data_IF_782673941266
#
_entry.id   IF_782673941266
#
_cell.length_a   1.000
_cell.length_b   1.000
_cell.length_c   1.000
_cell.angle_alpha   90.00
_cell.angle_beta   90.00
_cell.angle_gamma   90.00
#
_symmetry.space_group_name_H-M   'P 1'
#
loop_
_entity.id
_entity.type
_entity.pdbx_description
1 polymer ?
#
# COMPACT_ATOMS: atom_id res chain seq x y z
N UNK A 1 -25.85 0.67 53.98
CA UNK A 1 -26.94 1.54 52.93
C UNK A 1 -26.62 3.12 52.89
N UNK A 2 -25.72 3.27 51.98
CA UNK A 2 -26.07 3.82 50.30
C UNK A 2 -24.65 4.29 49.49
N UNK A 3 -24.03 3.36 48.27
CA UNK A 3 -22.96 3.58 47.55
C UNK A 3 -23.96 4.90 46.72
N UNK A 4 -22.88 6.15 46.69
CA UNK A 4 -23.28 7.13 45.86
C UNK A 4 -22.32 6.62 44.29
N UNK A 5 -23.24 6.24 43.29
CA UNK A 5 -21.88 6.14 42.03
C UNK A 5 -22.19 7.53 40.80
N UNK A 6 -21.08 7.49 41.31
CA UNK A 6 -20.96 8.71 40.33
C UNK A 6 -20.59 7.97 38.71
N UNK A 7 -21.11 8.30 37.96
CA UNK A 7 -21.23 8.34 36.60
C UNK A 7 -19.99 8.96 35.94
N UNK A 8 -19.00 9.37 35.31
CA UNK A 8 -18.28 10.04 34.51
C UNK A 8 -18.67 9.77 33.47
N UNK A 9 -20.01 10.48 32.31
CA UNK A 9 -20.03 10.07 31.20
C UNK A 9 -18.94 10.63 30.38
N UNK A 10 -18.13 10.14 29.88
CA UNK A 10 -16.64 9.93 28.90
C UNK A 10 -17.72 10.50 27.29
N UNK A 11 -17.72 11.85 26.99
CA UNK A 11 -18.56 12.02 25.81
C UNK A 11 -17.39 12.16 25.18
N UNK A 12 -17.25 11.09 24.31
CA UNK A 12 -16.49 10.68 23.17
C UNK A 12 -16.60 11.75 21.83
N UNK A 13 -16.23 12.35 21.64
CA UNK A 13 -15.85 13.32 20.62
C UNK A 13 -15.61 12.67 19.46
N UNK A 14 -16.79 12.33 18.41
CA UNK A 14 -16.94 11.97 17.33
C UNK A 14 -16.72 12.62 16.40
N UNK A 15 -15.48 13.29 15.83
CA UNK A 15 -15.13 14.12 14.79
C UNK A 15 -15.28 13.46 13.35
N UNK A 16 -17.02 13.91 13.34
CA UNK A 16 -17.17 13.26 11.66
C UNK A 16 -16.01 14.52 10.97
N UNK A 17 -15.61 14.04 9.92
CA UNK A 17 -15.25 15.28 8.82
C UNK A 17 -16.17 15.26 7.87
N UNK A 18 -17.24 15.94 7.92
CA UNK A 18 -17.84 16.37 7.08
C UNK A 18 -18.41 17.54 7.28
N UNK A 19 -17.25 18.73 6.73
CA UNK A 19 -17.76 20.28 6.41
C UNK A 19 -16.68 20.80 7.16
N UNK A 20 -15.46 21.47 6.84
CA UNK A 20 -14.49 22.32 6.92
C UNK A 20 -13.72 23.02 5.84
N UNK A 21 -13.76 24.12 4.80
CA UNK A 21 -13.63 24.75 3.61
C UNK A 21 -11.83 24.60 3.61
N UNK A 22 -11.49 24.05 2.89
CA UNK A 22 -10.20 24.30 2.67
C UNK A 22 -9.71 25.77 2.15
N UNK A 23 -9.16 27.11 2.97
CA UNK A 23 -9.26 27.72 2.01
C UNK A 23 -7.37 27.16 1.24
N UNK A 24 -7.91 26.83 -0.04
CA UNK A 24 -6.73 27.00 -0.81
C UNK A 24 -7.04 27.25 -2.43
N UNK A 25 -6.32 28.57 -3.05
CA UNK A 25 -6.95 28.83 -4.20
C UNK A 25 -7.56 28.11 -5.21
N UNK A 26 -8.57 29.12 -5.45
CA UNK A 26 -9.68 29.05 -6.91
C UNK A 26 -7.92 28.73 -7.84
N UNK A 27 -8.72 27.18 -9.04
CA UNK A 27 -7.93 27.18 -10.02
C UNK A 27 -9.06 25.92 -10.73
N UNK A 28 -9.94 25.90 -11.63
CA UNK A 28 -10.77 25.33 -11.99
C UNK A 28 -10.02 24.35 -13.40
N UNK A 29 -10.40 23.20 -12.78
CA UNK A 29 -10.29 22.01 -13.77
C UNK A 29 -11.32 20.96 -13.44
N UNK A 30 -12.11 20.77 -14.26
CA UNK A 30 -13.36 19.75 -14.23
C UNK A 30 -12.64 18.60 -14.26
N UNK A 31 -12.73 17.52 -13.28
CA UNK A 31 -12.50 16.23 -13.14
C UNK A 31 -14.19 15.73 -13.03
N UNK A 32 -14.45 14.94 -14.11
CA UNK A 32 -16.06 14.50 -13.96
C UNK A 32 -16.20 13.76 -13.05
N UNK A 33 -17.51 14.05 -12.36
CA UNK A 33 -17.90 13.54 -11.21
C UNK A 33 -18.37 12.08 -12.01
N UNK A 34 -17.68 10.93 -11.60
CA UNK A 34 -18.06 9.37 -11.24
C UNK A 34 -16.65 8.95 -10.69
N UNK A 35 -16.70 9.28 -8.93
CA UNK A 35 -15.64 8.55 -7.39
C UNK A 35 -16.83 9.18 -6.44
N UNK A 36 -17.73 8.17 -6.81
CA UNK A 36 -18.52 8.10 -5.41
C UNK A 36 -19.00 6.49 -5.43
N UNK A 37 -17.74 5.74 -5.60
CA UNK A 37 -17.72 4.19 -5.88
C UNK A 37 -17.54 4.28 -4.06
N UNK A 38 -18.74 4.39 -3.11
CA UNK A 38 -18.74 3.77 -1.79
C UNK A 38 -17.64 2.69 -1.79
N UNK A 39 -16.90 2.81 -0.61
CA UNK A 39 -15.98 1.38 -0.46
C UNK A 39 -16.55 0.57 0.25
N UNK A 40 -17.09 -0.49 -1.07
CA UNK A 40 -17.45 -2.12 -0.25
C UNK A 40 -16.30 -2.04 0.33
N UNK A 41 -16.82 -2.41 2.00
CA UNK A 41 -15.39 -2.59 2.62
C UNK A 41 -14.41 -4.03 2.12
N UNK A 42 -13.35 -3.43 1.68
CA UNK A 42 -13.00 -5.26 0.75
C UNK A 42 -12.36 -5.94 1.87
N UNK A 43 -12.81 -6.98 1.89
CA UNK A 43 -13.04 -8.26 2.51
C UNK A 43 -11.89 -8.65 3.44
N UNK A 44 -11.33 -8.50 4.35
CA UNK A 44 -10.02 -9.49 5.02
C UNK A 44 -9.85 -10.01 4.22
N UNK A 45 -8.59 -9.81 3.46
CA UNK A 45 -8.18 -11.81 2.84
C UNK A 45 -7.49 -12.75 3.79
N UNK A 46 -7.13 -14.13 3.96
CA UNK A 46 -6.38 -14.93 3.85
C UNK A 46 -5.02 -14.43 3.35
N UNK A 47 -4.10 -14.11 4.46
CA UNK A 47 -3.03 -14.10 3.49
C UNK A 47 -2.33 -14.85 2.77
N UNK A 48 -2.09 -16.16 3.53
CA UNK A 48 -1.59 -17.83 3.33
C UNK A 48 -2.18 -18.25 2.02
N UNK A 49 -3.64 -18.41 2.43
CA UNK A 49 -4.25 -18.67 0.98
C UNK A 49 -4.68 -18.45 -0.30
N UNK A 50 -3.99 -16.79 0.02
CA UNK A 50 -4.00 -15.70 -1.10
C UNK A 50 -2.95 -15.88 -2.09
N UNK A 51 -1.83 -16.45 -1.04
CA UNK A 51 -0.40 -16.19 -1.81
C UNK A 51 -0.28 -18.12 -2.30
N UNK A 52 -0.62 -18.83 -1.82
CA UNK A 52 -0.79 -20.40 -2.18
C UNK A 52 -0.97 -20.52 -4.23
N UNK A 53 -1.56 -19.58 -4.24
CA UNK A 53 -1.58 -19.43 -6.25
C UNK A 53 -0.61 -19.63 -6.67
N UNK A 54 0.84 -19.34 -6.16
CA UNK A 54 2.46 -19.46 -6.59
C UNK A 54 3.10 -20.14 -6.54
N UNK A 55 2.59 -21.35 -5.61
CA UNK A 55 3.40 -22.64 -5.40
C UNK A 55 2.91 -23.83 -6.51
N UNK A 56 3.26 -24.43 -7.28
CA UNK A 56 4.62 -24.85 -6.55
C UNK A 56 5.66 -23.76 -7.57
N UNK A 57 6.70 -23.57 -6.41
CA UNK A 57 7.91 -22.65 -6.93
C UNK A 57 8.90 -23.11 -8.23
N UNK A 58 9.32 -22.91 -9.55
CA UNK A 58 9.52 -23.63 -10.47
C UNK A 58 10.56 -22.70 -10.66
N UNK A 59 11.84 -23.14 -11.40
CA UNK A 59 13.07 -22.47 -11.77
C UNK A 59 13.12 -22.45 -13.19
N UNK A 60 11.51 -22.33 -14.00
CA UNK A 60 11.22 -21.94 -15.11
C UNK A 60 10.45 -21.11 -14.98
N UNK A 61 10.44 -20.27 -14.05
CA UNK A 61 9.62 -19.10 -14.10
C UNK A 61 10.80 -17.82 -13.83
N UNK A 62 10.00 -16.64 -14.13
CA UNK A 62 10.44 -15.28 -13.72
C UNK A 62 9.66 -14.76 -12.70
N UNK A 63 10.38 -14.04 -11.35
CA UNK A 63 9.66 -13.76 -10.18
C UNK A 63 9.76 -12.51 -9.85
N UNK A 64 8.81 -11.57 -9.80
CA UNK A 64 9.06 -10.17 -9.22
C UNK A 64 8.25 -9.61 -8.00
N UNK A 65 8.74 -8.72 -7.60
CA UNK A 65 7.85 -7.56 -6.45
C UNK A 65 8.02 -6.43 -6.42
N UNK A 66 6.52 -5.89 -6.64
CA UNK A 66 6.75 -4.63 -6.87
C UNK A 66 5.89 -3.75 -5.74
N UNK A 67 7.21 -2.18 -5.39
CA UNK A 67 6.52 -1.88 -4.35
C UNK A 67 5.81 -0.53 -5.00
N UNK A 68 4.20 -0.25 -4.63
CA UNK A 68 3.53 0.73 -5.36
C UNK A 68 2.99 2.13 -4.32
N UNK A 69 2.94 3.10 -5.02
CA UNK A 69 2.79 4.42 -3.91
C UNK A 69 1.70 4.93 -4.90
N UNK A 70 0.60 5.29 -4.32
CA UNK A 70 -0.71 5.65 -4.37
C UNK A 70 -1.01 6.80 -3.68
N UNK A 71 -0.20 8.24 -4.27
CA UNK A 71 -1.09 9.53 -3.77
C UNK A 71 -2.16 9.80 -3.14
N UNK A 72 -2.54 10.44 -2.43
CA UNK A 72 -3.96 11.44 -2.28
C UNK A 72 -3.93 12.37 -2.92
N UNK A 73 -3.56 12.97 -3.47
CA UNK A 73 -3.73 14.14 -4.77
C UNK A 73 -1.89 14.15 -5.33
N UNK A 74 -2.46 13.58 -6.47
CA UNK A 74 -0.96 13.21 -7.52
C UNK A 74 -0.86 15.14 -8.36
N UNK A 75 -1.29 15.42 -8.29
CA UNK A 75 -1.33 17.32 -8.23
C UNK A 75 -0.23 17.84 -7.53
N UNK A 76 -0.42 16.96 -6.27
CA UNK A 76 0.49 17.86 -4.82
C UNK A 76 0.97 16.71 -4.50
N UNK A 77 1.92 15.81 -4.30
CA UNK A 77 2.76 14.61 -3.67
C UNK A 77 2.96 15.21 -2.44
N UNK A 78 3.08 16.25 -1.75
CA UNK A 78 3.14 17.15 -0.28
C UNK A 78 1.90 16.30 0.38
N UNK A 79 0.83 16.64 -0.71
CA UNK A 79 -0.43 16.49 0.63
C UNK A 79 -0.69 15.18 1.07
N UNK A 80 -0.44 14.87 2.00
CA UNK A 80 -0.64 13.15 2.89
C UNK A 80 -2.45 12.82 3.04
N UNK A 81 -2.79 14.00 2.95
CA UNK A 81 -4.80 13.55 3.17
C UNK A 81 -5.81 14.46 1.67
N UNK A 82 -6.21 13.78 0.96
CA UNK A 82 -7.19 14.51 -0.01
C UNK A 82 -8.92 14.11 0.37
N UNK A 83 -9.74 14.55 0.73
CA UNK A 83 -10.95 13.98 0.38
C UNK A 83 -11.49 13.18 1.05
N UNK A 84 -10.94 12.10 2.57
CA UNK A 84 -11.05 10.81 3.13
C UNK A 84 -9.91 10.27 2.56
N UNK A 85 -9.25 10.29 1.80
CA UNK A 85 -8.26 9.69 1.46
C UNK A 85 -6.94 10.11 1.81
N UNK A 86 -6.04 9.42 2.49
CA UNK A 86 -4.36 9.18 2.70
C UNK A 86 -3.31 8.92 1.62
N UNK A 87 -3.75 8.05 0.92
CA UNK A 87 -3.27 7.15 -0.42
C UNK A 87 -3.02 5.78 0.35
N UNK A 88 -2.27 5.18 -0.07
CA UNK A 88 -1.65 3.74 0.25
C UNK A 88 -0.44 3.21 -0.71
N UNK A 89 0.15 3.00 0.25
CA UNK A 89 1.23 2.19 0.10
C UNK A 89 1.11 0.25 -0.06
N UNK A 90 1.47 -0.16 -0.90
CA UNK A 90 0.80 -1.56 -1.51
C UNK A 90 2.24 -2.75 -2.05
N UNK A 91 1.99 -4.04 -2.02
CA UNK A 91 2.72 -4.98 -3.19
C UNK A 91 1.88 -5.37 -3.85
N UNK A 92 2.70 -5.53 -5.57
CA UNK A 92 1.97 -6.28 -6.18
C UNK A 92 3.08 -7.57 -6.69
N UNK A 93 2.98 -8.65 -6.49
CA UNK A 93 3.56 -9.82 -6.72
C UNK A 93 3.13 -10.33 -7.89
N UNK A 94 4.18 -10.78 -8.99
CA UNK A 94 4.18 -11.98 -9.99
C UNK A 94 5.16 -12.95 -10.43
N UNK A 95 4.13 -13.81 -10.56
CA UNK A 95 4.83 -15.15 -11.58
C UNK A 95 4.37 -15.32 -12.93
N UNK A 96 5.74 -15.66 -13.55
CA UNK A 96 5.50 -15.76 -15.17
C UNK A 96 6.15 -17.04 -15.42
N UNK A 97 5.88 -17.67 -15.97
CA UNK A 97 5.98 -19.14 -16.51
C UNK A 97 6.86 -19.01 -18.32
N UNK A 98 7.97 -19.27 -17.75
CA UNK A 98 9.11 -19.22 -18.93
C UNK A 98 8.45 -20.13 -20.52
N UNK A 99 7.87 -21.14 -20.12
CA UNK A 99 7.27 -21.79 -21.08
C UNK A 99 6.10 -21.69 -21.85
N UNK A 100 5.19 -21.61 -20.95
CA UNK A 100 3.96 -21.16 -21.33
C UNK A 100 3.73 -19.72 -21.55
N UNK A 101 4.32 -18.88 -20.89
CA UNK A 101 4.06 -17.39 -20.76
C UNK A 101 2.67 -16.62 -19.75
N UNK A 102 2.40 -17.69 -19.20
CA UNK A 102 1.22 -17.87 -18.18
C UNK A 102 2.53 -16.89 -17.24
N UNK A 103 1.07 -15.59 -16.83
CA UNK A 103 1.21 -14.69 -15.63
C UNK A 103 0.48 -15.19 -14.51
N UNK A 104 0.55 -14.92 -13.26
CA UNK A 104 0.13 -14.86 -12.25
C UNK A 104 0.26 -13.71 -11.69
N UNK A 105 -0.20 -13.29 -11.26
CA UNK A 105 -0.44 -11.59 -10.44
C UNK A 105 -1.12 -11.81 -9.35
N UNK A 106 -0.75 -10.77 -7.89
CA UNK A 106 -2.02 -10.65 -6.44
C UNK A 106 -1.16 -9.24 -6.47
N UNK A 107 -1.76 -8.09 -5.69
CA UNK A 107 -2.06 -7.26 -5.30
C UNK A 107 -2.65 -7.15 -4.07
N UNK A 108 -2.12 -6.43 -3.31
CA UNK A 108 -2.34 -6.54 -2.16
C UNK A 108 -1.85 -5.31 -0.46
N UNK A 109 -2.10 -4.66 -0.01
CA UNK A 109 -2.02 -3.99 1.03
C UNK A 109 -2.54 -3.76 2.80
N UNK A 110 -1.68 -3.73 3.36
CA UNK A 110 -2.35 -3.56 4.67
C UNK A 110 -2.94 -2.65 5.19
N UNK A 111 -3.97 -2.92 6.22
CA UNK A 111 -5.06 -2.12 6.73
C UNK A 111 -5.11 -1.89 8.10
N UNK A 112 -5.93 -1.07 8.65
CA UNK A 112 -6.54 -1.58 9.56
C UNK A 112 -8.04 -2.07 9.73
N UNK A 113 -8.49 -2.54 10.52
CA UNK A 113 -9.20 -3.49 10.42
C UNK A 113 -10.88 -2.44 10.91
N UNK A 114 -10.34 -1.22 11.23
CA UNK A 114 -11.10 0.00 12.35
C UNK A 114 -11.20 0.83 12.19
N UNK A 115 -11.18 2.33 11.35
CA UNK A 115 -10.81 3.55 11.61
C UNK A 115 -9.89 3.88 11.95
N UNK A 116 -8.50 4.49 12.22
CA UNK A 116 -7.72 4.88 12.74
C UNK A 116 -7.72 6.63 13.37
N UNK A 117 -7.74 6.83 14.50
CA UNK A 117 -7.51 8.21 14.79
C UNK A 117 -6.54 8.57 15.85
N UNK A 118 -6.48 9.94 16.15
CA UNK A 118 -5.46 10.31 17.00
C UNK A 118 -5.23 9.37 18.57
N UNK A 119 -6.92 9.72 19.01
CA UNK A 119 -7.12 9.06 20.21
C UNK A 119 -6.76 6.98 19.81
N UNK A 120 -7.01 6.73 19.33
CA UNK A 120 -6.74 4.83 19.13
C UNK A 120 -5.31 4.83 17.75
N UNK A 121 -4.73 4.71 18.66
CA UNK A 121 -3.15 4.70 18.56
C UNK A 121 -2.84 3.18 17.66
N UNK A 122 -3.24 2.33 17.95
CA UNK A 122 -3.39 0.71 17.27
C UNK A 122 -4.77 -0.16 17.75
N UNK A 123 -4.44 -0.53 16.69
CA UNK A 123 -5.75 -1.66 15.76
C UNK A 123 -4.92 -2.55 15.17
N UNK A 124 -5.79 -4.06 15.44
CA UNK A 124 -5.60 -5.01 14.78
C UNK A 124 -5.48 -4.81 13.12
N UNK A 125 -4.59 -5.23 12.49
CA UNK A 125 -4.53 -5.21 10.83
C UNK A 125 -5.43 -6.47 10.17
N UNK A 126 -5.62 -5.67 9.13
CA UNK A 126 -6.15 -7.08 7.78
C UNK A 126 -5.21 -6.60 6.72
N UNK A 127 -5.14 -7.70 5.67
CA UNK A 127 -5.07 -7.37 4.70
C UNK A 127 -6.19 -7.44 3.74
N UNK A 128 -5.78 -6.80 2.57
CA UNK A 128 -7.39 -6.58 1.41
C UNK A 128 -6.33 -6.40 -0.16
N UNK A 129 -7.43 -6.96 -0.99
CA UNK A 129 -7.03 -7.01 -2.34
C UNK A 129 -6.78 -5.26 -2.75
N UNK A 130 -5.84 -5.32 -3.77
CA UNK A 130 -5.69 -3.80 -4.05
C UNK A 130 -5.46 -3.88 -6.08
N UNK A 131 -6.06 -5.35 -6.38
CA UNK A 131 -5.92 -5.46 -7.48
C UNK A 131 -7.20 -4.06 -8.11
N UNK A 132 -6.60 -3.71 -9.93
CA UNK A 132 -7.41 -2.22 -10.65
C UNK A 132 -7.17 -1.31 -9.88
N UNK A 133 -6.19 -1.51 -8.51
CA UNK A 133 -5.66 -0.14 -8.29
C UNK A 133 -5.12 1.03 -8.80
N UNK A 134 -5.38 2.14 -8.65
CA UNK A 134 -4.67 3.18 -9.65
C UNK A 134 -3.61 3.92 -8.67
N UNK A 135 -2.22 3.63 -9.28
CA UNK A 135 -1.32 4.12 -8.43
C UNK A 135 -0.24 5.38 -9.12
N UNK A 136 0.74 6.13 -8.24
CA UNK A 136 1.82 7.45 -9.03
C UNK A 136 2.89 6.91 -9.05
N UNK A 137 3.30 5.57 -8.43
CA UNK A 137 4.95 5.51 -8.30
C UNK A 137 4.81 4.19 -7.94
N UNK A 138 5.81 3.09 -9.33
CA UNK A 138 5.98 1.87 -8.66
C UNK A 138 7.77 1.68 -8.67
N UNK A 139 8.52 1.22 -7.76
CA UNK A 139 9.57 0.69 -7.59
C UNK A 139 9.41 -1.41 -8.06
N UNK A 140 10.03 -2.26 -9.00
CA UNK A 140 10.22 -3.43 -9.25
C UNK A 140 11.68 -3.96 -9.07
N UNK A 141 11.84 -5.10 -8.54
CA UNK A 141 12.91 -5.75 -8.47
C UNK A 141 12.34 -7.50 -8.85
N UNK A 142 13.39 -7.88 -9.96
CA UNK A 142 12.99 -9.41 -10.03
C UNK A 142 13.92 -10.20 -9.00
N UNK A 143 13.18 -11.58 -8.89
CA UNK A 143 13.49 -12.07 -7.72
C UNK A 143 13.65 -13.69 -8.26
N UNK A 144 14.82 -13.91 -8.00
CA UNK A 144 14.81 -15.45 -8.16
C UNK A 144 13.92 -16.12 -6.97
N UNK A 145 14.06 -17.75 -7.20
CA UNK A 145 12.77 -18.42 -6.64
C UNK A 145 13.10 -18.66 -4.65
N UNK A 146 14.45 -18.54 -4.55
CA UNK A 146 14.52 -18.39 -2.74
C UNK A 146 14.11 -16.91 -2.72
N UNK A 147 14.75 -16.46 -3.41
CA UNK A 147 14.12 -14.40 -2.75
C UNK A 147 12.57 -14.46 -2.65
N UNK A 148 12.32 -15.12 -3.77
CA UNK A 148 10.72 -14.96 -3.49
C UNK A 148 10.04 -15.57 -2.93
N UNK A 149 10.20 -17.14 -2.59
CA UNK A 149 9.92 -17.82 -1.52
C UNK A 149 9.99 -16.72 0.09
N UNK A 150 10.80 -16.53 0.00
CA UNK A 150 11.32 -15.95 1.37
C UNK A 150 10.38 -14.31 1.39
N UNK A 151 10.01 -13.46 0.55
CA UNK A 151 9.16 -12.44 0.49
C UNK A 151 7.48 -12.66 0.59
N UNK A 152 7.75 -14.42 0.43
CA UNK A 152 6.08 -14.90 0.43
C UNK A 152 6.13 -15.00 1.97
N UNK A 153 6.68 -15.28 2.44
CA UNK A 153 7.19 -15.78 4.21
C UNK A 153 7.02 -14.58 4.78
N UNK A 154 7.53 -13.33 4.00
CA UNK A 154 7.70 -12.30 5.10
C UNK A 154 6.51 -11.55 4.98
N UNK A 155 5.86 -11.65 3.98
CA UNK A 155 4.40 -11.09 3.47
C UNK A 155 3.60 -11.85 4.89
N UNK A 156 3.45 -13.16 5.01
CA UNK A 156 2.72 -13.89 6.09
C UNK A 156 3.08 -13.18 7.24
N UNK A 157 4.30 -13.48 7.78
CA UNK A 157 5.00 -13.05 9.56
C UNK A 157 4.56 -11.26 9.12
N UNK A 158 4.60 -10.62 9.06
CA UNK A 158 4.56 -8.75 8.89
C UNK A 158 2.96 -9.06 8.86
N UNK A 159 2.14 -9.35 8.27
CA UNK A 159 0.58 -9.47 8.17
C UNK A 159 -0.20 -9.36 10.13
N UNK A 160 0.68 -10.35 10.37
CA UNK A 160 0.32 -10.74 11.55
C UNK A 160 0.43 -9.30 12.92
N UNK A 161 1.19 -7.94 12.39
CA UNK A 161 1.51 -7.19 13.17
C UNK A 161 -0.01 -6.03 13.19
N UNK A 162 0.08 -5.30 14.50
CA UNK A 162 -0.71 -4.43 14.80
C UNK A 162 -0.71 -3.66 13.77
N UNK A 163 -1.68 -2.82 13.25
CA UNK A 163 -1.49 -1.51 12.56
C UNK A 163 -1.71 -0.13 13.52
N UNK A 164 -0.83 0.76 13.28
CA UNK A 164 -1.05 2.05 13.86
C UNK A 164 -0.17 2.51 13.02
N UNK A 165 -1.04 3.93 12.87
CA UNK A 165 -0.92 4.96 11.78
C UNK A 165 0.40 5.61 11.59
N UNK A 166 1.62 5.74 12.87
CA UNK A 166 2.35 6.44 13.44
C UNK A 166 3.70 5.60 13.15
N UNK A 167 3.38 4.44 14.06
CA UNK A 167 4.31 3.27 13.90
C UNK A 167 4.83 2.21 12.84
N UNK A 168 3.90 1.53 12.56
CA UNK A 168 3.23 0.24 11.65
C UNK A 168 1.71 0.13 11.05
N UNK A 169 2.59 1.14 9.58
CA UNK A 169 1.07 1.17 8.46
C UNK A 169 1.38 0.81 7.64
N UNK A 170 1.13 0.62 6.41
CA UNK A 170 0.72 0.15 5.23
C UNK A 170 2.20 0.28 4.28
N UNK A 171 3.00 1.33 4.68
CA UNK A 171 4.05 2.01 4.24
C UNK A 171 5.13 1.10 5.20
N UNK A 172 4.84 0.73 5.92
CA UNK A 172 6.01 0.00 6.97
C UNK A 172 6.10 -1.57 6.48
N UNK A 173 4.57 -1.61 6.41
CA UNK A 173 4.59 -3.33 6.30
C UNK A 173 5.18 -3.65 4.72
N UNK A 174 4.97 -2.52 3.70
CA UNK A 174 5.67 -2.85 2.37
C UNK A 174 7.49 -2.63 2.34
N UNK A 175 7.33 -1.49 3.07
CA UNK A 175 9.19 -1.36 3.06
C UNK A 175 10.18 -2.36 4.11
N UNK A 176 9.22 -3.30 5.14
CA UNK A 176 9.66 -3.99 5.81
C UNK A 176 10.30 -5.34 4.87
N UNK A 177 9.23 -6.03 4.09
CA UNK A 177 9.24 -7.07 3.14
C UNK A 177 10.57 -6.51 2.16
N UNK A 178 10.83 -5.39 1.61
CA UNK A 178 10.94 -5.17 0.62
C UNK A 178 12.44 -5.02 0.81
N UNK A 179 12.70 -4.34 1.91
CA UNK A 179 13.98 -4.20 2.72
C UNK A 179 14.67 -5.53 3.43
N UNK A 180 13.94 -6.14 3.52
CA UNK A 180 14.14 -7.74 4.44
C UNK A 180 14.88 -8.40 3.07
N UNK A 181 14.94 -7.94 2.03
CA UNK A 181 15.13 -8.91 0.81
C UNK A 181 16.87 -8.80 0.90
N UNK A 182 17.75 -10.08 0.99
CA UNK A 182 19.09 -9.93 1.10
C UNK A 182 19.88 -9.43 0.00
N UNK A 183 20.93 -8.75 0.01
CA UNK A 183 22.06 -7.96 -1.15
C UNK A 183 21.59 -6.58 -1.72
N UNK A 184 20.62 -6.64 -1.33
CA UNK A 184 19.75 -5.31 -2.80
C UNK A 184 20.28 -3.88 -1.24
N UNK A 185 20.20 -2.85 -2.30
CA UNK A 185 20.33 -1.52 -1.90
C UNK A 185 18.96 -1.00 -1.04
N UNK A 186 19.12 -0.49 0.09
CA UNK A 186 17.71 -0.74 0.92
C UNK A 186 16.86 0.38 0.79
N UNK A 187 15.67 0.68 0.24
CA UNK A 187 15.03 1.90 0.46
C UNK A 187 14.80 2.90 1.41
N UNK A 188 15.27 4.08 0.94
CA UNK A 188 14.75 4.60 2.00
C UNK A 188 13.77 4.86 2.92
N UNK A 189 13.58 5.10 4.16
CA UNK A 189 12.72 5.04 5.24
C UNK A 189 12.44 6.03 5.58
N UNK A 190 11.67 7.14 4.63
CA UNK A 190 11.19 8.76 5.15
C UNK A 190 10.10 9.05 6.05
N UNK A 191 9.68 9.12 7.37
CA UNK A 191 9.23 9.66 7.80
C UNK A 191 8.50 11.40 7.35
N UNK A 192 7.57 11.54 7.13
CA UNK A 192 6.44 12.45 6.75
C UNK A 192 6.10 12.89 7.75
N UNK A 193 5.31 14.50 8.11
CA UNK A 193 4.57 14.92 9.03
C UNK A 193 3.26 14.92 8.31
N UNK A 194 2.41 13.96 9.64
CA UNK A 194 1.01 14.51 9.10
C UNK A 194 0.05 14.94 9.81
N UNK A 195 -0.92 15.62 9.11
CA UNK A 195 -1.40 17.05 9.72
C UNK A 195 -1.85 17.02 11.08
N UNK A 196 -2.35 18.21 11.72
CA UNK A 196 -2.81 18.30 13.12
C UNK A 196 -1.30 17.42 13.98
N UNK A 197 -2.46 16.84 14.89
CA UNK A 197 -1.79 15.84 16.24
C UNK A 197 -1.47 14.65 15.86
N UNK A 198 -1.23 14.17 14.68
CA UNK A 198 -1.10 12.59 14.07
C UNK A 198 0.18 12.44 13.53
N UNK A 199 1.71 13.06 14.14
CA UNK A 199 2.69 13.28 14.80
C UNK A 199 3.38 12.82 13.34
N UNK A 200 4.45 12.28 13.18
CA UNK A 200 5.51 11.78 11.80
C UNK A 200 5.13 10.58 11.55
N UNK A 201 4.87 10.06 10.35
CA UNK A 201 4.84 8.35 10.09
C UNK A 201 5.10 7.81 8.79
N UNK A 202 5.34 7.11 7.94
CA UNK A 202 5.45 6.59 6.99
C UNK A 202 4.34 6.82 6.08
N UNK A 203 4.75 7.39 4.66
CA UNK A 203 3.23 7.34 3.74
C UNK A 203 3.79 7.25 2.59
N UNK A 204 2.44 7.17 1.78
CA UNK A 204 3.19 7.30 0.33
C UNK A 204 3.82 8.32 -0.61
N UNK A 205 3.35 9.41 0.08
CA UNK A 205 4.11 10.46 -0.07
C UNK A 205 5.70 10.65 -0.22
N UNK A 206 6.05 9.99 1.14
CA UNK A 206 7.20 9.53 1.69
C UNK A 206 8.20 9.05 0.64
N UNK A 207 7.20 7.68 0.68
CA UNK A 207 7.81 6.95 -0.51
C UNK A 207 8.06 7.26 -2.17
N UNK A 208 7.18 8.25 -2.77
CA UNK A 208 7.08 8.90 -3.67
C UNK A 208 7.88 10.13 -4.06
N UNK A 209 8.64 10.72 -2.93
CA UNK A 209 9.53 11.17 -2.85
C UNK A 209 11.11 10.72 -3.04
N UNK A 210 11.15 9.88 -1.95
CA UNK A 210 12.31 8.81 -2.03
C UNK A 210 12.79 8.02 -3.64
N UNK A 211 11.51 7.57 -3.94
CA UNK A 211 11.87 6.90 -5.52
C UNK A 211 11.89 7.80 -6.49
N UNK A 212 11.93 9.46 -6.25
CA UNK A 212 11.90 10.36 -7.15
C UNK A 212 13.53 10.64 -7.49
N UNK A 213 13.91 10.92 -6.01
CA UNK A 213 14.95 11.22 -5.42
C UNK A 213 15.97 10.15 -6.19
N UNK A 214 15.80 8.85 -5.51
CA UNK A 214 16.53 7.39 -6.02
C UNK A 214 16.70 7.86 -8.01
N UNK A 215 15.67 8.23 -8.47
CA UNK A 215 15.31 8.00 -9.84
C UNK A 215 16.36 9.28 -10.44
N UNK A 216 16.29 10.27 -9.84
CA UNK A 216 16.69 11.65 -10.06
C UNK A 216 18.67 11.78 -10.02
N UNK A 217 18.93 11.25 -8.73
CA UNK A 217 20.48 10.95 -8.26
C UNK A 217 21.36 9.60 -9.11
N UNK A 218 20.36 9.25 -9.70
CA UNK A 218 21.82 7.71 -10.55
C UNK A 218 21.70 6.70 -9.72
N UNK A 219 20.85 6.17 -8.88
CA UNK A 219 20.82 5.27 -8.24
C UNK A 219 20.39 3.93 -8.83
N UNK A 220 21.29 2.85 -8.73
CA UNK A 220 20.74 1.36 -8.86
C UNK A 220 19.52 1.03 -9.20
N UNK A 221 18.65 1.61 -8.49
CA UNK A 221 17.37 1.57 -8.67
C UNK A 221 16.40 2.39 -9.65
N UNK A 222 17.20 3.36 -10.06
CA UNK A 222 16.24 4.24 -11.06
C UNK A 222 15.92 3.86 -12.60
N UNK A 223 16.63 2.32 -13.07
CA UNK A 223 15.95 1.96 -14.21
C UNK A 223 14.44 1.37 -14.16
N UNK A 224 14.28 0.94 -12.26
CA UNK A 224 13.24 -0.29 -12.35
C UNK A 224 12.21 0.89 -11.33
N UNK A 225 12.35 2.14 -11.63
CA UNK A 225 11.33 2.99 -10.74
C UNK A 225 10.60 3.76 -12.15
N UNK A 226 9.19 3.74 -11.91
CA UNK A 226 8.10 4.03 -12.89
C UNK A 226 7.17 5.13 -12.54
N UNK A 227 7.25 6.27 -13.23
CA UNK A 227 5.87 7.33 -12.66
C UNK A 227 4.61 7.52 -13.31
N UNK A 228 3.61 7.73 -13.04
CA UNK A 228 2.79 8.47 -13.94
C UNK A 228 0.82 8.00 -13.25
N UNK A 229 0.03 7.59 -14.15
CA UNK A 229 -1.04 6.90 -13.35
C UNK A 229 -0.98 6.12 -14.02
N UNK A 230 -0.56 4.76 -13.39
CA UNK A 230 -0.83 3.33 -13.32
C UNK A 230 -1.26 2.59 -12.58
N UNK A 231 -1.69 1.37 -13.07
CA UNK A 231 -2.58 0.36 -12.25
C UNK A 231 -2.28 -1.20 -12.09
N UNK A 232 -3.02 -1.40 -10.80
CA UNK A 232 -2.53 -2.89 -10.61
C UNK A 232 -2.98 -4.27 -11.44
N UNK A 233 -2.80 -5.13 -11.62
CA UNK A 233 -3.35 -5.97 -12.64
C UNK A 233 -5.09 -6.29 -11.90
N UNK A 234 -5.50 -6.94 -12.82
CA UNK A 234 -7.19 -7.38 -11.94
C UNK A 234 -6.37 -8.70 -11.28
N UNK A 235 -7.39 -9.33 -10.40
CA UNK A 235 -7.30 -9.95 -9.12
C UNK A 235 -7.35 -11.58 -9.67
N UNK A 236 -7.83 -11.62 -10.72
CA UNK A 236 -7.89 -13.27 -11.52
C UNK A 236 -7.00 -13.21 -13.00
N UNK A 237 -5.92 -12.71 -13.09
CA UNK A 237 -5.35 -12.40 -14.46
C UNK A 237 -4.64 -13.83 -14.44
N UNK A 238 -5.47 -14.50 -15.32
CA UNK A 238 -4.27 -15.88 -16.24
C UNK A 238 -4.60 -15.25 -17.69
N UNK A 239 -3.39 -14.78 -18.15
CA UNK A 239 -3.07 -14.54 -19.24
C UNK A 239 -2.13 -15.36 -19.99
N UNK A 240 -3.23 -16.14 -20.71
CA UNK A 240 -2.48 -17.02 -21.83
C UNK A 240 -2.27 -16.09 -22.94
N UNK A 241 -0.75 -15.88 -22.50
CA UNK A 241 -0.06 -15.60 -24.06
C UNK A 241 -0.23 -16.55 -25.05
N UNK A 242 -1.36 -17.20 -25.67
CA UNK A 242 -0.76 -18.18 -26.53
C UNK A 242 -1.43 -16.73 -27.92
N UNK A 243 -0.06 -16.03 -28.47
CA UNK A 243 -0.03 -15.34 -29.67
C UNK A 243 0.29 -16.75 -30.32
N UNK A 244 -0.72 -17.11 -31.53
CA UNK A 244 -0.52 -17.43 -32.61
C UNK A 244 0.79 -17.72 -33.65
N UNK A 245 1.76 -18.57 -33.27
CA UNK A 245 3.30 -18.79 -34.19
C UNK A 245 2.49 -20.25 -35.08
#
# INVERSE_FOLDING_TARGET
MTASTKNILLKAFLVILSGIPALCGNCNSKKDSTHSAQVKKAQPINIGDYLQVFYPLDNNAEYSVTVCADLPDNSNPKCVYKKGEPGHVFLILSKRNLLSAAVITKSFGFYPRVLVSALVKQVKSKISDNSNREFDASIEKKLTNDEFAFVLQECEEFAKKKYNLKKYNCYDYVLEIFNSLPGIEKLPVTKVKFPFIFGKGGSPCGLYRDLKNLSSTGSSWAPYIKFGILKSPPRDTFQNLIANF
#
